data_IF_984551310692
#
_entry.id   IF_984551310692
#
_cell.length_a   1.000
_cell.length_b   1.000
_cell.length_c   1.000
_cell.angle_alpha   90.00
_cell.angle_beta   90.00
_cell.angle_gamma   90.00
#
_symmetry.space_group_name_H-M   'P 1'
#
loop_
_entity.id
_entity.type
_entity.pdbx_description
1 polymer ?
#
# COMPACT_ATOMS: atom_id res chain seq x y z
N UNK A 1 -7.91 -23.52 2.95
CA UNK A 1 -8.15 -22.39 3.51
C UNK A 1 -8.30 -21.04 2.34
N UNK A 2 -9.19 -21.47 1.86
CA UNK A 2 -9.50 -20.14 0.54
C UNK A 2 -8.95 -18.78 0.58
N UNK A 3 -8.33 -18.17 -0.06
CA UNK A 3 -7.83 -16.98 0.06
C UNK A 3 -8.85 -15.92 -0.25
N UNK A 4 -9.25 -15.09 0.92
CA UNK A 4 -10.02 -14.11 0.82
C UNK A 4 -9.92 -12.99 0.85
N UNK A 5 -8.85 -12.70 -0.70
CA UNK A 5 -9.09 -11.34 -1.44
C UNK A 5 -9.22 -12.06 -2.96
N UNK A 6 -10.27 -11.77 -3.50
CA UNK A 6 -10.29 -11.79 -4.75
C UNK A 6 -9.37 -11.20 -5.61
N UNK A 7 -8.40 -12.23 -6.61
CA UNK A 7 -7.49 -11.85 -7.08
C UNK A 7 -7.21 -10.48 -7.76
N UNK A 8 -8.51 -9.83 -8.00
CA UNK A 8 -8.22 -8.36 -8.55
C UNK A 8 -8.07 -7.88 -7.26
N UNK A 9 -8.86 -7.84 -6.05
CA UNK A 9 -8.61 -6.71 -5.18
C UNK A 9 -7.14 -6.75 -4.69
N UNK A 10 -6.27 -7.84 -4.84
CA UNK A 10 -5.06 -8.03 -3.94
C UNK A 10 -4.04 -7.82 -5.65
N UNK A 11 -4.83 -7.48 -6.40
CA UNK A 11 -3.69 -6.95 -7.63
C UNK A 11 -3.66 -5.81 -7.82
N UNK A 12 -4.62 -4.82 -7.71
CA UNK A 12 -4.82 -3.25 -7.41
C UNK A 12 -3.96 -3.17 -6.12
N UNK A 13 -4.13 -3.70 -4.87
CA UNK A 13 -3.17 -3.15 -4.16
C UNK A 13 -1.75 -3.30 -4.52
N UNK A 14 -1.51 -4.77 -5.11
CA UNK A 14 -0.02 -4.67 -5.53
C UNK A 14 0.50 -3.38 -6.66
N UNK A 15 -0.23 -3.37 -7.44
CA UNK A 15 -0.10 -2.52 -8.74
C UNK A 15 -0.36 -1.15 -8.08
N UNK A 16 -1.03 -0.48 -6.96
CA UNK A 16 -1.03 1.02 -6.18
C UNK A 16 0.35 0.73 -5.38
N UNK A 17 0.13 -0.05 -4.90
CA UNK A 17 1.56 -0.07 -3.62
C UNK A 17 3.18 0.22 -4.46
N UNK A 18 3.35 -0.54 -5.63
CA UNK A 18 4.46 -0.42 -6.60
C UNK A 18 4.47 0.81 -7.07
N UNK A 19 3.04 1.59 -7.40
CA UNK A 19 3.07 2.77 -8.06
C UNK A 19 3.57 3.95 -7.39
N UNK A 20 2.71 3.76 -5.78
CA UNK A 20 3.05 4.79 -4.98
C UNK A 20 4.75 5.42 -4.76
N UNK A 21 5.14 3.49 -4.49
CA UNK A 21 6.93 3.52 -4.06
C UNK A 21 7.51 4.12 -5.39
N UNK A 22 7.38 3.82 -6.89
CA UNK A 22 7.93 4.38 -8.03
C UNK A 22 7.95 5.52 -7.94
N UNK A 23 6.64 6.53 -7.47
CA UNK A 23 6.58 8.18 -7.46
C UNK A 23 7.21 8.37 -6.06
N UNK A 24 7.43 7.66 -4.93
CA UNK A 24 8.26 8.15 -3.91
C UNK A 24 9.97 8.15 -4.64
N UNK A 25 10.04 7.08 -5.26
CA UNK A 25 11.68 6.99 -5.73
C UNK A 25 11.97 8.64 -6.97
N UNK A 26 10.89 8.87 -7.50
CA UNK A 26 10.97 10.15 -8.46
C UNK A 26 11.05 11.30 -7.98
N UNK A 27 9.59 11.39 -6.86
CA UNK A 27 9.72 12.28 -5.64
C UNK A 27 11.31 12.74 -5.36
N UNK A 28 11.60 11.66 -4.44
CA UNK A 28 13.08 11.83 -3.79
C UNK A 28 14.05 11.77 -4.70
N UNK A 29 14.35 11.86 -6.04
CA UNK A 29 15.55 12.01 -7.02
C UNK A 29 15.15 13.70 -7.62
N UNK A 30 14.10 14.06 -7.63
CA UNK A 30 13.78 15.06 -8.56
C UNK A 30 14.14 16.71 -7.22
N UNK A 31 15.02 17.17 -8.30
CA UNK A 31 15.09 18.97 -7.85
C UNK A 31 13.63 19.42 -7.73
N UNK A 32 12.46 19.44 -8.32
CA UNK A 32 11.41 20.21 -8.51
C UNK A 32 10.57 20.69 -7.86
N UNK A 33 10.99 19.92 -6.74
CA UNK A 33 10.44 20.47 -5.11
C UNK A 33 11.44 21.05 -4.61
N UNK A 34 10.51 21.30 -2.85
CA UNK A 34 11.40 22.19 -1.98
C UNK A 34 12.01 20.91 -1.14
N UNK A 35 12.88 21.12 -0.14
CA UNK A 35 13.19 19.80 0.88
C UNK A 35 12.05 19.31 1.80
N UNK A 36 11.60 20.31 2.06
CA UNK A 36 10.07 19.68 2.97
C UNK A 36 9.18 19.04 2.51
N UNK A 37 9.00 19.59 0.83
CA UNK A 37 7.59 19.06 0.02
C UNK A 37 8.14 17.70 -0.34
N UNK A 38 9.04 17.32 -0.68
CA UNK A 38 10.28 16.23 -1.08
C UNK A 38 9.86 15.14 -0.15
N UNK A 39 10.31 15.70 1.23
CA UNK A 39 10.64 14.58 2.28
C UNK A 39 9.56 14.53 3.25
N UNK A 40 8.34 15.22 2.86
CA UNK A 40 7.05 14.98 3.28
C UNK A 40 6.31 13.75 2.29
N UNK A 41 5.97 13.98 1.04
CA UNK A 41 6.11 13.33 0.25
C UNK A 41 6.28 12.07 -0.25
N UNK A 42 7.56 11.65 -0.09
CA UNK A 42 8.54 10.53 -0.28
C UNK A 42 7.90 9.40 1.14
N UNK A 43 8.02 10.25 2.14
CA UNK A 43 6.99 9.62 3.43
C UNK A 43 6.33 9.14 3.25
N UNK A 44 4.87 9.79 2.68
CA UNK A 44 3.75 9.27 2.95
C UNK A 44 3.48 8.22 1.25
N UNK A 45 4.35 8.21 0.33
CA UNK A 45 4.34 7.56 -0.79
C UNK A 45 4.75 6.44 -0.29
N UNK A 46 5.79 6.37 0.72
CA UNK A 46 6.46 5.03 1.10
C UNK A 46 5.55 4.33 2.09
N UNK A 47 5.00 4.90 2.86
CA UNK A 47 3.90 4.53 4.02
C UNK A 47 2.77 3.93 3.17
N UNK A 48 2.47 4.48 2.35
CA UNK A 48 0.99 4.26 1.59
C UNK A 48 1.66 2.66 0.84
N UNK A 49 2.55 3.03 0.18
CA UNK A 49 2.60 1.96 -0.48
C UNK A 49 3.50 0.44 0.12
N UNK A 50 4.28 0.49 0.89
CA UNK A 50 4.18 -0.25 1.96
C UNK A 50 3.10 -0.47 2.59
N UNK A 51 1.86 0.02 3.14
CA UNK A 51 0.74 -0.52 3.38
C UNK A 51 0.60 -0.87 2.80
N UNK A 52 0.12 -0.61 1.67
CA UNK A 52 -0.71 -1.51 0.24
C UNK A 52 0.01 -2.69 0.03
N UNK A 53 0.85 -2.78 -0.16
CA UNK A 53 1.91 -4.43 -0.43
C UNK A 53 2.39 -5.17 0.54
N UNK A 54 2.27 -4.49 1.89
CA UNK A 54 2.19 -5.55 3.02
C UNK A 54 0.56 -6.00 3.11
N UNK A 55 -0.01 -5.23 3.10
CA UNK A 55 -1.43 -5.68 3.05
C UNK A 55 -1.98 -6.96 1.87
N UNK A 56 -1.43 -6.56 0.82
CA UNK A 56 -1.88 -7.79 -0.22
C UNK A 56 -0.78 -9.08 -0.23
N UNK A 57 0.30 -8.90 0.47
CA UNK A 57 0.88 -10.04 0.71
C UNK A 57 0.70 -10.88 1.76
N UNK A 58 0.43 -10.49 2.99
CA UNK A 58 -0.09 -11.26 4.37
C UNK A 58 -1.19 -12.07 4.18
N UNK A 59 -2.32 -12.04 3.01
CA UNK A 59 -3.31 -11.81 2.45
C UNK A 59 -3.88 -12.18 3.67
N UNK A 60 -4.04 -11.79 5.09
CA UNK A 60 -4.18 -11.45 6.72
C UNK A 60 -4.27 -10.04 5.92
N UNK A 61 -5.86 -9.60 5.90
CA UNK A 61 -6.24 -8.09 6.33
C UNK A 61 -6.10 -7.52 7.88
N UNK A 62 -4.68 -7.03 8.59
CA UNK A 62 -4.13 -6.89 9.42
C UNK A 62 -5.19 -5.85 9.81
N UNK A 63 -5.74 -5.11 8.76
CA UNK A 63 -6.62 -4.00 9.02
C UNK A 63 -7.87 -4.63 9.61
N UNK A 64 -9.02 -6.05 8.67
CA UNK A 64 -9.80 -6.39 9.35
C UNK A 64 -9.36 -7.30 10.86
N UNK A 65 -8.44 -7.60 10.97
CA UNK A 65 -8.33 -8.39 12.00
C UNK A 65 -8.01 -7.59 13.27
N UNK A 66 -7.59 -5.96 13.13
CA UNK A 66 -7.53 -4.98 13.98
C UNK A 66 -9.25 -4.28 14.39
N UNK A 67 -10.21 -4.31 13.52
CA UNK A 67 -11.32 -3.57 12.77
C UNK A 67 -12.65 -4.92 13.11
N UNK A 68 -11.90 -6.30 13.71
CA UNK A 68 -13.03 -7.02 14.03
C UNK A 68 -13.76 -7.52 12.84
N UNK A 69 -13.80 -6.89 11.77
CA UNK A 69 -14.55 -7.36 10.52
C UNK A 69 -14.11 -8.84 9.97
N UNK A 70 -15.10 -9.91 10.28
CA UNK A 70 -15.03 -11.13 9.76
C UNK A 70 -15.72 -11.08 8.62
N UNK A 71 -14.93 -10.98 7.47
CA UNK A 71 -15.65 -10.71 6.33
C UNK A 71 -15.89 -12.65 5.96
N UNK A 72 -16.12 -13.48 6.68
CA UNK A 72 -15.77 -15.31 6.59
C UNK A 72 -17.25 -15.16 5.89
N UNK A 73 -17.80 -14.73 5.14
CA UNK A 73 -19.23 -15.06 4.59
C UNK A 73 -18.62 -16.70 4.82
N UNK A 74 -20.01 -17.13 5.15
CA UNK A 74 -20.19 -18.88 5.40
C UNK A 74 -20.16 -19.40 4.12
#
# INVERSE_FOLDING_TARGET
>A
MEPNVGGFDRTVRITLGVLALSLALAIGSSAAFSADTRLLSVVVSVFLGGFLLTSALTRRCLGNRLLGINTCER
#
